data_IF_432661549911
#
_entry.id   IF_432661549911
#
_cell.length_a   1.000
_cell.length_b   1.000
_cell.length_c   1.000
_cell.angle_alpha   90.00
_cell.angle_beta   90.00
_cell.angle_gamma   90.00
#
_symmetry.space_group_name_H-M   'P 1'
#
loop_
_entity.id
_entity.type
_entity.pdbx_description
1 polymer ?
#
# COMPACT_ATOMS: atom_id res chain seq x y z
N UNK A 1 27.40 -50.58 7.84
CA UNK A 1 27.19 -49.31 8.02
C UNK A 1 26.47 -48.88 7.06
N UNK A 2 25.16 -47.78 8.20
CA UNK A 2 24.40 -47.06 7.37
C UNK A 2 24.73 -45.89 7.88
N UNK A 3 25.13 -45.19 6.72
CA UNK A 3 25.09 -43.31 6.03
C UNK A 3 23.85 -43.12 5.98
N UNK A 4 23.04 -42.54 7.45
CA UNK A 4 22.29 -41.77 6.81
C UNK A 4 22.31 -40.45 6.55
N UNK A 5 22.09 -39.98 5.22
CA UNK A 5 21.86 -38.84 4.85
C UNK A 5 20.67 -38.23 5.37
N UNK A 6 21.20 -37.60 6.48
CA UNK A 6 20.06 -36.40 6.55
C UNK A 6 20.62 -35.21 5.46
N UNK A 7 19.11 -35.46 4.72
CA UNK A 7 19.27 -34.38 3.89
C UNK A 7 19.35 -32.98 4.51
N UNK A 8 20.10 -31.87 4.04
CA UNK A 8 20.32 -31.08 4.84
C UNK A 8 19.77 -30.34 4.52
N UNK A 9 18.35 -29.78 5.24
CA UNK A 9 17.38 -29.12 5.03
C UNK A 9 18.23 -27.97 4.83
N UNK A 10 17.86 -27.12 3.52
CA UNK A 10 18.73 -25.84 3.32
C UNK A 10 18.07 -24.43 3.77
N UNK A 11 18.99 -24.22 4.40
CA UNK A 11 18.77 -23.30 5.39
C UNK A 11 18.08 -22.09 4.82
N UNK A 12 16.79 -21.52 4.80
CA UNK A 12 16.20 -20.29 4.32
C UNK A 12 16.88 -18.89 4.77
N UNK A 13 17.22 -18.09 3.57
CA UNK A 13 17.58 -16.58 3.25
C UNK A 13 16.51 -16.05 3.62
N UNK A 14 16.65 -14.87 4.45
CA UNK A 14 15.48 -13.79 5.25
C UNK A 14 14.60 -13.44 4.48
N UNK A 15 14.78 -12.96 3.14
CA UNK A 15 13.80 -12.97 2.34
C UNK A 15 12.44 -14.07 1.95
N UNK A 16 13.45 -15.74 1.70
CA UNK A 16 12.40 -17.03 1.59
C UNK A 16 11.62 -16.79 2.65
N UNK A 17 12.18 -16.75 4.21
CA UNK A 17 11.72 -16.90 5.41
C UNK A 17 10.43 -15.52 5.29
N UNK A 18 10.08 -14.47 5.14
CA UNK A 18 9.50 -13.29 5.03
C UNK A 18 8.54 -13.89 3.82
N UNK A 19 8.88 -13.87 2.66
CA UNK A 19 7.81 -15.00 1.73
C UNK A 19 7.35 -15.88 1.85
N UNK A 20 7.81 -16.87 3.27
CA UNK A 20 7.01 -17.95 3.67
C UNK A 20 6.15 -17.63 4.78
N UNK A 21 6.42 -16.55 5.41
CA UNK A 21 5.29 -15.91 6.47
C UNK A 21 4.28 -15.31 5.98
N UNK A 22 4.28 -14.76 4.68
CA UNK A 22 3.40 -13.98 4.18
C UNK A 22 2.73 -14.49 3.52
N UNK A 23 2.99 -15.68 2.72
CA UNK A 23 2.39 -16.69 1.79
C UNK A 23 1.28 -17.20 2.68
N UNK A 24 1.99 -17.82 4.28
CA UNK A 24 1.37 -18.60 5.22
C UNK A 24 -0.32 -17.71 5.40
N UNK A 25 0.45 -16.56 6.03
CA UNK A 25 -0.61 -15.66 6.31
C UNK A 25 -1.93 -15.46 5.39
N UNK A 26 -1.63 -15.44 4.29
CA UNK A 26 -2.72 -15.27 3.08
C UNK A 26 -3.42 -16.26 2.63
N UNK A 27 -3.18 -17.78 2.94
CA UNK A 27 -3.89 -18.73 2.75
C UNK A 27 -4.28 -18.98 4.27
N UNK A 28 -4.16 -18.33 5.69
CA UNK A 28 -5.08 -18.64 6.68
C UNK A 28 -5.87 -17.55 6.07
N UNK A 29 -6.07 -17.07 6.12
CA UNK A 29 -7.22 -15.83 5.44
C UNK A 29 -8.21 -16.21 4.17
N UNK A 30 -7.49 -16.57 3.85
CA UNK A 30 -8.51 -17.58 2.06
C UNK A 30 -8.77 -18.81 2.73
N UNK A 31 -8.76 -19.60 3.73
CA UNK A 31 -9.16 -20.88 4.80
C UNK A 31 -10.31 -20.35 5.47
N UNK A 32 -10.04 -19.47 6.23
CA UNK A 32 -10.83 -19.03 7.45
C UNK A 32 -11.70 -17.96 7.47
N UNK A 33 -11.36 -16.85 6.46
CA UNK A 33 -12.75 -16.13 6.33
C UNK A 33 -13.65 -16.02 4.89
N UNK A 34 -14.56 -15.96 4.68
CA UNK A 34 -15.75 -16.22 4.29
C UNK A 34 -15.54 -14.99 2.75
N UNK A 35 -15.08 -13.72 2.86
CA UNK A 35 -14.95 -13.16 2.01
C UNK A 35 -13.80 -11.97 2.01
N UNK A 36 -12.49 -12.50 1.81
CA UNK A 36 -11.87 -11.99 1.84
C UNK A 36 -11.41 -10.59 0.12
N UNK A 37 -10.49 -9.73 0.57
CA UNK A 37 -10.00 -8.72 -0.86
C UNK A 37 -8.77 -8.01 -0.36
N UNK A 38 -8.25 -8.34 -1.69
CA UNK A 38 -6.47 -7.36 -1.46
C UNK A 38 -6.67 -6.16 -2.22
N UNK A 39 -6.40 -5.30 -0.97
CA UNK A 39 -6.50 -3.93 -1.35
C UNK A 39 -5.25 -3.23 -2.10
N UNK A 40 -5.52 -2.85 -3.09
CA UNK A 40 -4.06 -3.09 -4.50
C UNK A 40 -3.79 -1.49 -4.28
N UNK A 41 -2.76 -0.38 -3.72
CA UNK A 41 -2.63 1.06 -4.41
C UNK A 41 -2.07 1.38 -5.11
N UNK A 42 -1.45 0.14 -5.79
CA UNK A 42 -0.44 0.23 -7.26
C UNK A 42 0.94 0.66 -6.60
N UNK A 43 1.38 1.09 -5.44
CA UNK A 43 2.69 0.82 -5.38
C UNK A 43 3.65 -0.21 -4.72
N UNK A 44 5.02 -0.15 -4.47
CA UNK A 44 6.05 -1.11 -4.67
C UNK A 44 5.51 -2.16 -3.46
N UNK A 45 4.86 -1.83 -2.24
CA UNK A 45 4.57 -2.36 -1.30
C UNK A 45 3.49 -3.30 -1.79
N UNK A 46 2.30 -2.96 -2.47
CA UNK A 46 1.19 -3.63 -2.86
C UNK A 46 1.49 -4.31 -3.98
N UNK A 47 2.78 -4.30 -5.03
CA UNK A 47 2.92 -5.18 -5.74
C UNK A 47 3.63 -6.67 -5.56
N UNK A 48 4.81 -6.02 -4.42
CA UNK A 48 4.97 -7.36 -3.60
C UNK A 48 4.09 -8.41 -3.38
N UNK A 49 3.43 -7.52 -2.68
CA UNK A 49 2.37 -8.50 -1.92
C UNK A 49 1.02 -8.82 -3.03
N UNK A 50 0.60 -8.49 -4.45
CA UNK A 50 0.18 -9.16 -5.25
C UNK A 50 1.20 -9.86 -5.58
N UNK A 51 1.92 -10.08 -5.89
CA UNK A 51 3.33 -11.15 -6.54
C UNK A 51 3.31 -12.27 -5.06
N UNK A 52 2.67 -11.82 -4.20
CA UNK A 52 2.99 -13.20 -3.26
C UNK A 52 2.06 -14.08 -2.95
N UNK A 53 0.85 -13.09 -3.14
CA UNK A 53 -0.67 -13.44 -3.32
C UNK A 53 -1.20 -14.66 -4.81
N UNK A 54 -0.35 -13.84 -5.62
CA UNK A 54 0.00 -15.14 -6.70
C UNK A 54 0.96 -16.32 -6.44
N UNK A 55 1.83 -16.05 -6.00
CA UNK A 55 2.75 -17.07 -5.53
C UNK A 55 1.69 -18.53 -4.45
N UNK A 56 0.86 -17.71 -3.61
CA UNK A 56 0.42 -18.06 -2.70
C UNK A 56 -0.81 -19.12 -2.88
N UNK A 57 -1.71 -19.04 -3.97
CA UNK A 57 -2.27 -19.44 -4.83
C UNK A 57 -2.06 -20.38 -6.04
N UNK A 58 -1.16 -20.24 -6.39
CA UNK A 58 -0.09 -21.18 -7.86
C UNK A 58 -0.74 -22.53 -8.10
N UNK A 59 -1.07 -23.21 -8.59
CA UNK A 59 -1.19 -22.47 -10.13
C UNK A 59 -2.63 -21.51 -10.52
N UNK A 60 -3.39 -21.54 -9.59
CA UNK A 60 -4.91 -21.13 -9.48
C UNK A 60 -4.55 -19.32 -9.32
N UNK A 61 -5.35 -18.50 -9.71
CA UNK A 61 -5.97 -17.67 -9.49
C UNK A 61 -5.80 -17.18 -8.01
N UNK A 62 -5.59 -15.99 -7.03
CA UNK A 62 -5.86 -15.86 -5.44
C UNK A 62 -7.64 -15.72 -5.50
N UNK A 63 -8.02 -16.71 -4.45
CA UNK A 63 -9.59 -16.84 -4.46
C UNK A 63 -10.56 -15.56 -4.02
N UNK A 64 -10.06 -14.52 -4.48
CA UNK A 64 -10.39 -13.06 -3.78
C UNK A 64 -10.14 -12.25 -4.65
N UNK A 65 -11.18 -11.28 -5.05
CA UNK A 65 -10.76 -9.71 -5.81
C UNK A 65 -9.92 -8.71 -5.14
N UNK A 66 -9.20 -8.09 -6.28
CA UNK A 66 -8.28 -7.09 -5.72
C UNK A 66 -9.43 -5.54 -6.16
N UNK A 67 -9.15 -5.02 -4.73
CA UNK A 67 -9.55 -3.17 -4.59
C UNK A 67 -9.02 -2.29 -4.63
N UNK A 68 -9.28 -1.07 -5.82
CA UNK A 68 -8.86 -0.07 -5.79
C UNK A 68 -9.54 0.77 -5.22
N UNK A 69 -9.31 1.91 -4.61
CA UNK A 69 -10.05 3.40 -4.16
C UNK A 69 -9.25 4.42 -5.01
N UNK A 70 -10.08 4.73 -5.70
CA UNK A 70 -9.64 5.56 -7.12
C UNK A 70 -10.41 7.13 -6.38
N UNK A 71 -9.25 7.78 -6.00
CA UNK A 71 -9.92 9.37 -6.01
C UNK A 71 -9.86 10.52 -7.03
N UNK A 72 -9.49 9.88 -8.26
CA UNK A 72 -9.74 10.71 -9.65
C UNK A 72 -8.74 11.50 -9.57
N UNK A 73 -7.91 11.60 -8.04
CA UNK A 73 -6.76 12.80 -8.48
C UNK A 73 -5.15 11.33 -8.67
N UNK A 74 -5.16 10.31 -8.46
CA UNK A 74 -4.24 9.29 -8.67
C UNK A 74 -3.43 9.79 -10.19
N UNK A 75 -2.19 9.51 -9.97
CA UNK A 75 -1.00 9.95 -11.15
C UNK A 75 -1.97 9.01 -12.21
N UNK A 76 -1.82 9.61 -13.75
CA UNK A 76 -2.17 9.12 -14.88
C UNK A 76 -1.49 7.30 -14.85
N UNK A 77 0.21 7.51 -14.63
CA UNK A 77 0.94 6.30 -14.77
C UNK A 77 0.45 5.28 -13.83
N UNK A 78 -0.16 5.62 -12.56
CA UNK A 78 -0.34 4.43 -11.77
C UNK A 78 -1.71 4.07 -11.99
N UNK A 79 -2.91 4.54 -12.97
CA UNK A 79 -3.93 4.25 -13.19
C UNK A 79 -3.73 3.41 -14.42
N UNK A 80 -2.64 3.91 -15.46
CA UNK A 80 -2.34 3.00 -16.27
C UNK A 80 -1.84 2.01 -16.14
N UNK A 81 -0.64 1.31 -14.91
CA UNK A 81 0.05 0.68 -14.34
C UNK A 81 -0.88 -0.52 -13.94
N UNK A 82 -2.04 0.08 -13.16
CA UNK A 82 -3.07 -1.07 -12.39
C UNK A 82 -4.04 -1.94 -13.60
N UNK A 83 -4.55 -0.97 -14.44
CA UNK A 83 -5.02 -1.52 -15.35
C UNK A 83 -4.55 -2.27 -16.53
N UNK A 84 -3.22 -2.06 -16.93
CA UNK A 84 -2.04 -3.40 -17.48
C UNK A 84 -1.74 -4.57 -16.78
N UNK A 85 -1.63 -4.40 -15.53
CA UNK A 85 -1.53 -5.10 -14.45
C UNK A 85 -2.80 -6.22 -14.43
N UNK A 86 -3.63 -5.59 -14.25
CA UNK A 86 -4.71 -6.71 -13.95
C UNK A 86 -5.06 -7.19 -15.03
N UNK A 87 -5.04 -6.65 -16.17
CA UNK A 87 -5.49 -7.16 -17.85
C UNK A 87 -4.33 -8.66 -18.19
N UNK A 88 -2.91 -8.20 -17.88
CA UNK A 88 -2.13 -8.66 -17.89
C UNK A 88 -2.29 -10.59 -17.01
N UNK A 89 -2.34 -10.28 -16.08
CA UNK A 89 -2.43 -11.76 -14.41
C UNK A 89 -4.14 -12.01 -14.81
N UNK A 90 -5.26 -11.09 -15.14
CA UNK A 90 -5.96 -11.63 -15.60
C UNK A 90 -7.02 -12.03 -13.94
N UNK A 91 -6.61 -10.58 -13.16
CA UNK A 91 -7.50 -10.74 -11.67
C UNK A 91 -8.14 -9.72 -12.02
N UNK A 92 -9.22 -10.24 -11.04
CA UNK A 92 -10.36 -9.04 -10.87
C UNK A 92 -10.27 -7.90 -10.14
N UNK A 93 -10.08 -6.82 -10.88
CA UNK A 93 -10.10 -5.53 -9.85
C UNK A 93 -11.02 -4.59 -9.98
N UNK A 94 -11.65 -4.61 -9.16
CA UNK A 94 -12.35 -3.50 -8.29
C UNK A 94 -11.90 -2.64 -8.52
N UNK A 95 -12.74 -1.54 -8.44
CA UNK A 95 -12.21 -0.01 -8.76
C UNK A 95 -13.51 0.69 -8.02
N UNK A 96 -13.98 1.23 -6.76
CA UNK A 96 -14.29 2.49 -6.38
C UNK A 96 -13.73 3.49 -6.09
N UNK A 97 -14.98 4.82 -6.06
CA UNK A 97 -14.76 6.31 -6.27
C UNK A 97 -15.71 6.33 -5.67
N UNK A 98 -15.54 7.09 -4.43
CA UNK A 98 -16.90 8.49 -3.69
C UNK A 98 -17.14 9.17 -4.20
N UNK A 99 -18.83 8.57 -4.92
CA UNK A 99 -19.25 9.73 -6.22
C UNK A 99 -19.35 10.59 -6.12
N UNK A 100 -20.10 10.78 -4.08
CA UNK A 100 -20.80 11.44 -3.52
C UNK A 100 -19.95 13.04 -3.60
N UNK A 101 -18.42 12.20 -3.22
CA UNK A 101 -17.60 13.44 -2.22
C UNK A 101 -17.26 14.41 -4.15
N UNK A 102 -17.30 13.48 -5.26
CA UNK A 102 -16.78 13.80 -6.17
C UNK A 102 -17.89 14.76 -6.89
N UNK A 103 -19.36 14.49 -6.50
CA UNK A 103 -19.68 15.84 -6.90
C UNK A 103 -20.35 16.91 -5.99
N UNK A 104 -19.60 17.47 -4.90
CA UNK A 104 -19.39 17.72 -3.64
C UNK A 104 -18.14 18.67 -4.86
N UNK A 105 -17.48 18.37 -5.46
CA UNK A 105 -16.42 18.93 -5.92
C UNK A 105 -15.08 18.74 -4.89
N UNK A 106 -14.94 17.57 -3.97
CA UNK A 106 -13.78 17.50 -3.23
C UNK A 106 -12.61 17.09 -3.36
N UNK A 107 -11.43 18.01 -3.23
CA UNK A 107 -10.51 18.17 -4.58
C UNK A 107 -9.51 18.33 -3.20
N UNK A 108 -8.29 18.02 -3.68
CA UNK A 108 -7.09 17.98 -3.02
C UNK A 108 -5.81 18.95 -2.41
N UNK A 109 -7.09 20.14 -3.55
CA UNK A 109 -6.30 21.82 -3.09
C UNK A 109 -7.02 22.65 -1.90
N UNK A 110 -8.41 22.71 -2.06
CA UNK A 110 -9.35 23.36 -1.34
C UNK A 110 -9.72 22.88 -0.29
N UNK A 111 -10.02 21.23 0.35
CA UNK A 111 -10.21 20.60 1.46
C UNK A 111 -9.40 20.06 2.07
N UNK A 112 -7.96 20.12 2.08
CA UNK A 112 -6.88 19.34 2.96
C UNK A 112 -7.02 18.25 3.62
N UNK A 113 -7.27 17.89 4.93
CA UNK A 113 -7.34 16.85 5.16
C UNK A 113 -8.65 16.38 5.23
N UNK A 114 -9.65 17.21 4.89
CA UNK A 114 -11.23 16.35 4.83
C UNK A 114 -11.23 15.71 3.26
N UNK A 115 -10.48 16.44 2.58
CA UNK A 115 -10.10 15.47 0.96
C UNK A 115 -9.78 13.96 1.19
N UNK A 116 -8.85 13.98 2.29
CA UNK A 116 -8.36 12.55 2.74
C UNK A 116 -9.60 11.31 2.96
N UNK A 117 -9.86 12.30 4.35
CA UNK A 117 -11.26 11.88 4.38
C UNK A 117 -12.21 10.62 3.86
N UNK A 118 -13.46 12.20 3.04
CA UNK A 118 -14.15 11.39 1.85
C UNK A 118 -13.18 11.04 0.55
N UNK A 119 -12.87 11.10 0.41
CA UNK A 119 -12.29 10.02 -1.02
C UNK A 119 -11.32 8.99 -0.54
N UNK A 120 -10.89 8.78 0.42
CA UNK A 120 -10.46 7.42 0.91
C UNK A 120 -10.84 6.60 2.21
N UNK A 121 -11.05 7.36 2.92
CA UNK A 121 -11.64 7.04 4.11
C UNK A 121 -13.30 6.14 4.11
N UNK A 122 -13.85 7.24 4.12
CA UNK A 122 -15.13 6.84 3.41
C UNK A 122 -15.34 6.11 2.58
N UNK A 123 -14.50 6.55 1.44
CA UNK A 123 -14.63 5.43 -0.02
C UNK A 123 -14.41 3.79 0.52
N UNK A 124 -13.21 3.79 1.33
CA UNK A 124 -12.92 2.85 1.55
C UNK A 124 -14.18 1.39 2.56
N UNK A 125 -14.23 2.76 3.44
CA UNK A 125 -15.32 1.79 3.92
C UNK A 125 -16.64 1.64 3.39
N UNK A 126 -16.92 2.38 2.68
CA UNK A 126 -18.73 2.03 1.66
C UNK A 126 -17.83 1.12 0.68
N UNK A 127 -16.90 1.04 0.36
CA UNK A 127 -16.38 -0.07 -0.74
C UNK A 127 -16.61 -1.68 0.08
N UNK A 128 -15.91 -1.19 1.17
CA UNK A 128 -15.86 -3.11 2.09
C UNK A 128 -17.75 -3.45 2.73
N UNK A 129 -18.38 -2.52 2.63
CA UNK A 129 -19.78 -2.67 3.03
C UNK A 129 -20.66 -2.94 1.98
N UNK A 130 -20.59 -2.42 1.03
CA UNK A 130 -21.12 -2.41 -0.45
C UNK A 130 -20.85 -4.05 -0.92
N UNK A 131 -19.57 -4.70 -1.01
CA UNK A 131 -19.13 -5.71 -1.60
C UNK A 131 -19.35 -6.95 -0.56
N UNK A 132 -19.34 -6.28 1.31
CA UNK A 132 -19.75 -7.08 2.22
C UNK A 132 -18.10 -8.01 2.67
N UNK A 133 -17.27 -7.09 2.46
CA UNK A 133 -15.79 -7.90 2.57
C UNK A 133 -15.95 -8.54 3.93
N UNK A 134 -14.97 -9.25 4.17
CA UNK A 134 -14.71 -9.84 5.62
C UNK A 134 -13.34 -9.75 6.15
N UNK A 135 -12.57 -9.74 5.56
CA UNK A 135 -11.17 -9.50 5.30
C UNK A 135 -10.43 -8.55 4.49
N UNK A 136 -9.12 -7.71 4.94
CA UNK A 136 -8.99 -6.49 3.84
C UNK A 136 -7.32 -6.88 3.82
N UNK A 137 -6.38 -7.49 2.66
CA UNK A 137 -5.13 -7.40 3.20
C UNK A 137 -4.66 -5.89 2.80
N UNK A 138 -3.80 -5.70 3.49
CA UNK A 138 -3.26 -4.32 3.44
C UNK A 138 -1.64 -4.33 3.35
N UNK A 139 -0.95 -3.45 2.38
CA UNK A 139 0.17 -3.80 2.41
C UNK A 139 1.10 -2.55 3.69
N UNK A 140 0.74 -2.63 4.69
CA UNK A 140 1.02 -1.89 5.89
C UNK A 140 2.40 -2.15 6.18
N UNK A 141 3.29 -1.84 6.59
CA UNK A 141 4.61 -2.47 7.14
C UNK A 141 4.97 -1.64 8.82
N UNK A 142 5.15 -2.37 9.61
CA UNK A 142 5.66 -1.39 11.25
C UNK A 142 7.19 -0.53 10.72
N UNK A 143 7.87 -0.57 10.27
CA UNK A 143 9.19 -0.05 9.90
C UNK A 143 8.79 1.27 9.42
N UNK A 144 7.27 1.29 8.60
CA UNK A 144 7.02 2.30 7.75
C UNK A 144 6.62 4.01 8.67
N UNK A 145 6.39 3.71 9.82
CA UNK A 145 5.34 5.07 10.69
C UNK A 145 5.67 4.95 11.69
N UNK A 146 5.84 5.64 13.11
CA UNK A 146 6.07 5.25 14.02
C UNK A 146 4.58 4.57 14.79
N UNK A 147 3.35 4.70 14.19
CA UNK A 147 2.03 4.82 14.73
C UNK A 147 1.67 3.03 14.32
N UNK A 148 2.43 2.24 13.67
CA UNK A 148 2.45 1.25 13.02
C UNK A 148 3.49 0.26 13.74
N UNK A 149 4.38 0.70 14.53
CA UNK A 149 5.17 -0.24 15.24
C UNK A 149 4.37 -1.15 16.28
N UNK A 150 3.25 -1.19 16.85
CA UNK A 150 2.92 -1.87 17.40
C UNK A 150 1.67 -2.17 16.47
N UNK A 151 1.54 -2.56 15.19
CA UNK A 151 0.47 -2.77 14.78
C UNK A 151 0.32 -4.42 14.84
N UNK A 152 -0.67 -5.49 14.74
CA UNK A 152 -1.09 -6.44 14.75
C UNK A 152 -0.78 -7.19 13.19
N UNK A 153 -0.35 -8.35 12.76
CA UNK A 153 -0.91 -8.58 11.12
C UNK A 153 -2.46 -9.03 11.11
N UNK A 154 -3.11 -9.36 12.05
CA UNK A 154 -4.69 -9.30 12.37
C UNK A 154 -5.36 -8.46 12.79
N UNK A 155 -5.59 -7.16 12.50
CA UNK A 155 -6.17 -5.86 13.05
C UNK A 155 -7.93 -5.88 13.02
N UNK A 156 -8.36 -6.35 14.00
CA UNK A 156 -10.06 -6.42 14.27
C UNK A 156 -10.90 -5.30 14.09
N UNK A 157 -11.89 -4.72 13.33
CA UNK A 157 -12.53 -3.91 13.35
C UNK A 157 -14.07 -4.31 13.54
N UNK A 158 -14.76 -3.14 14.29
CA UNK A 158 -16.21 -3.51 14.25
C UNK A 158 -17.18 -3.11 13.30
N UNK A 159 -18.63 -3.46 13.47
CA UNK A 159 -19.06 -3.11 12.62
C UNK A 159 -19.46 -1.54 12.20
N UNK A 160 -18.92 -0.89 12.75
CA UNK A 160 -18.54 0.90 12.45
C UNK A 160 -17.04 1.04 11.94
N UNK A 161 -16.58 -0.07 11.32
CA UNK A 161 -15.30 -0.04 10.77
C UNK A 161 -14.23 0.60 12.04
N UNK A 162 -14.52 0.58 13.02
CA UNK A 162 -13.73 1.04 14.33
C UNK A 162 -12.67 0.52 14.59
N UNK A 163 -11.41 0.43 15.41
CA UNK A 163 -10.54 -0.11 15.71
C UNK A 163 -10.44 0.01 17.83
N UNK A 164 -10.94 -0.87 18.28
CA UNK A 164 -10.65 -0.28 19.85
C UNK A 164 -9.95 -1.95 20.07
N UNK A 165 -8.69 -0.93 21.21
CA UNK A 165 -7.69 -1.90 21.22
C UNK A 165 -7.90 -3.41 22.82
N UNK A 166 -9.18 -3.26 22.88
CA UNK A 166 -9.40 -4.82 23.78
C UNK A 166 -9.87 -5.49 22.85
N UNK A 167 -10.49 -5.32 22.01
CA UNK A 167 -11.03 -6.58 21.02
C UNK A 167 -9.62 -6.74 20.13
N UNK A 168 -8.60 -6.70 20.13
CA UNK A 168 -7.13 -7.05 19.76
C UNK A 168 -6.69 -8.32 20.24
N UNK A 169 -6.09 -9.47 19.46
CA UNK A 169 -5.85 -10.87 19.79
C UNK A 169 -3.94 -11.02 19.68
N UNK A 170 -4.02 -11.27 21.20
CA UNK A 170 -2.37 -12.09 21.17
C UNK A 170 -2.03 -12.71 19.69
N UNK A 171 -0.81 -12.51 19.45
CA UNK A 171 -0.55 -13.59 18.08
C UNK A 171 0.64 -14.51 18.25
N UNK A 172 0.65 -15.35 18.73
CA UNK A 172 1.62 -16.71 19.43
C UNK A 172 2.12 -16.94 18.63
N UNK A 173 3.38 -16.97 17.82
CA UNK A 173 3.81 -18.11 17.24
C UNK A 173 3.52 -17.52 15.76
N UNK A 174 2.71 -18.89 14.85
CA UNK A 174 2.25 -18.34 13.87
C UNK A 174 0.50 -18.94 13.62
N UNK A 175 0.13 -18.45 14.61
CA UNK A 175 -1.40 -19.18 15.16
C UNK A 175 -1.93 -17.92 15.51
N UNK A 176 -3.19 -17.69 14.01
CA UNK A 176 -4.15 -16.66 14.33
C UNK A 176 -5.13 -17.16 14.60
N UNK A 177 -6.00 -16.36 15.38
CA UNK A 177 -7.51 -16.35 15.92
C UNK A 177 -8.17 -15.43 14.98
N UNK A 178 -8.65 -15.88 13.54
CA UNK A 178 -9.87 -15.04 12.81
C UNK A 178 -10.96 -14.95 12.82
N UNK A 179 -11.21 -15.60 13.84
CA UNK A 179 -13.30 -15.71 14.06
C UNK A 179 -13.63 -14.38 14.40
N UNK A 180 -14.76 -13.80 13.93
CA UNK A 180 -15.50 -12.50 13.45
C UNK A 180 -17.25 -13.05 13.97
N UNK A 181 -17.59 -12.17 14.73
CA UNK A 181 -18.75 -11.99 14.64
C UNK A 181 -19.70 -11.32 13.69
N UNK A 182 -20.82 -11.05 13.32
CA UNK A 182 -21.35 -10.38 12.31
C UNK A 182 -21.22 -9.12 12.19
N UNK A 183 -20.59 -8.76 10.85
CA UNK A 183 -20.29 -7.41 10.94
C UNK A 183 -19.13 -7.19 11.29
N UNK A 184 -18.73 -7.93 11.82
CA UNK A 184 -16.97 -7.52 12.37
C UNK A 184 -16.23 -7.36 10.76
N UNK A 185 -15.17 -7.18 10.98
CA UNK A 185 -14.28 -7.18 9.59
C UNK A 185 -12.77 -7.25 10.41
N UNK A 186 -11.73 -7.65 9.28
CA UNK A 186 -10.41 -7.65 9.84
C UNK A 186 -9.20 -7.08 8.56
N UNK A 187 -8.53 -5.97 9.03
CA UNK A 187 -7.31 -5.48 7.98
C UNK A 187 -6.14 -6.57 8.57
N UNK A 188 -5.70 -6.99 7.10
CA UNK A 188 -4.38 -8.21 7.47
C UNK A 188 -3.21 -7.23 6.80
N UNK A 189 -2.33 -7.67 7.50
CA UNK A 189 -0.92 -7.24 7.32
C UNK A 189 -0.04 -8.43 6.85
N UNK A 190 0.43 -8.96 5.64
CA UNK A 190 1.07 -9.82 5.62
C UNK A 190 2.68 -9.35 5.26
N UNK A 191 2.74 -8.31 4.51
CA UNK A 191 4.11 -7.30 4.93
C UNK A 191 4.43 -6.83 6.38
N UNK A 192 3.84 -7.01 7.57
CA UNK A 192 4.11 -6.46 8.80
C UNK A 192 5.65 -6.72 8.98
N UNK A 193 6.74 -7.62 8.56
CA UNK A 193 7.45 -7.73 8.98
C UNK A 193 8.90 -7.34 8.08
N UNK A 194 8.16 -6.82 7.07
CA UNK A 194 9.34 -6.67 5.86
C UNK A 194 9.98 -4.80 5.90
N UNK A 195 11.35 -4.56 5.63
CA UNK A 195 11.84 -3.25 5.54
C UNK A 195 11.38 -2.54 4.31
N UNK A 196 11.61 -1.18 4.47
CA UNK A 196 11.75 -0.47 2.52
C UNK A 196 12.81 -1.80 1.53
N UNK A 197 13.95 -2.31 2.69
CA UNK A 197 14.87 -2.68 1.94
C UNK A 197 14.78 -3.80 1.19
N UNK A 198 13.24 -4.83 2.49
CA UNK A 198 13.25 -6.44 1.84
C UNK A 198 12.39 -5.88 0.26
N UNK A 199 11.30 -5.13 0.41
CA UNK A 199 10.65 -4.68 -0.41
C UNK A 199 11.47 -4.46 -1.84
N UNK A 200 12.44 -3.57 -1.81
CA UNK A 200 13.61 -3.25 -2.81
C UNK A 200 13.99 -4.69 -3.00
N UNK A 201 14.81 -5.28 -2.49
CA UNK A 201 15.58 -6.51 -2.52
C UNK A 201 14.61 -7.72 -3.39
N UNK A 202 13.36 -8.02 -2.92
CA UNK A 202 12.47 -8.63 -3.26
C UNK A 202 12.20 -8.45 -4.56
N UNK A 203 12.06 -7.20 -5.30
CA UNK A 203 11.56 -6.58 -6.25
C UNK A 203 12.00 -7.17 -7.29
N UNK A 204 13.54 -7.03 -6.51
CA UNK A 204 14.98 -7.12 -7.93
C UNK A 204 15.01 -8.46 -7.85
N UNK A 205 14.75 -9.67 -7.00
CA UNK A 205 15.08 -10.72 -6.86
C UNK A 205 13.96 -11.42 -7.46
N UNK A 206 12.70 -10.75 -7.61
CA UNK A 206 11.93 -11.85 -8.63
C UNK A 206 11.05 -10.82 -9.60
N UNK A 207 11.69 -9.88 -10.00
CA UNK A 207 11.94 -9.38 -11.19
C UNK A 207 10.38 -8.76 -11.10
N UNK A 208 9.90 -8.32 -10.02
CA UNK A 208 8.57 -7.24 -10.30
C UNK A 208 8.70 -6.16 -11.17
N UNK A 209 7.43 -6.10 -11.95
CA UNK A 209 7.20 -4.67 -12.08
C UNK A 209 6.17 -3.62 -11.03
N UNK A 210 6.87 -2.47 -11.50
CA UNK A 210 6.91 -1.42 -10.38
C UNK A 210 6.45 0.05 -11.74
N UNK A 211 5.70 0.71 -10.54
CA UNK A 211 5.01 2.07 -11.91
C UNK A 211 6.80 3.25 -11.96
N UNK A 212 6.37 3.62 -12.99
CA UNK A 212 7.54 3.98 -13.85
C UNK A 212 8.11 5.48 -12.85
N UNK A 213 7.26 6.11 -12.27
CA UNK A 213 6.93 7.20 -11.34
C UNK A 213 8.68 6.77 -10.05
N UNK A 214 8.67 5.21 -9.85
CA UNK A 214 9.29 5.17 -8.55
C UNK A 214 10.92 5.52 -9.61
N UNK A 215 11.34 5.29 -10.55
CA UNK A 215 12.80 5.74 -11.62
C UNK A 215 12.37 7.13 -11.85
N UNK A 216 13.57 7.78 -11.51
CA UNK A 216 14.45 9.40 -12.10
C UNK A 216 13.88 8.99 -13.45
N UNK A 217 13.04 10.21 -13.89
CA UNK A 217 12.92 10.84 -15.05
C UNK A 217 12.97 12.27 -14.83
N UNK A 218 13.23 12.81 -16.27
CA UNK A 218 12.63 14.10 -16.58
C UNK A 218 11.20 14.39 -16.24
N UNK A 219 10.80 15.17 -14.91
CA UNK A 219 9.26 15.20 -14.98
C UNK A 219 8.72 17.48 -14.78
N UNK A 220 7.58 17.40 -15.64
CA UNK A 220 7.10 19.04 -14.93
C UNK A 220 6.79 18.84 -13.86
N UNK A 221 7.39 19.77 -12.79
CA UNK A 221 7.53 20.04 -11.69
C UNK A 221 7.07 21.40 -10.78
N UNK A 222 6.45 21.75 -9.87
CA UNK A 222 6.75 22.87 -8.99
C UNK A 222 7.13 22.88 -7.58
N UNK A 223 7.48 23.86 -6.78
CA UNK A 223 7.90 23.86 -6.11
C UNK A 223 6.61 24.58 -4.76
N UNK A 224 6.61 23.74 -4.20
CA UNK A 224 5.44 24.00 -3.39
C UNK A 224 5.42 23.62 -2.05
N UNK A 225 5.30 24.70 -1.02
CA UNK A 225 5.70 24.34 0.64
C UNK A 225 6.56 23.35 0.99
N UNK A 226 7.97 23.26 0.05
CA UNK A 226 9.18 22.81 0.14
C UNK A 226 9.30 21.43 0.21
N UNK A 227 7.82 21.32 -1.12
CA UNK A 227 7.76 19.63 -1.95
C UNK A 227 8.03 19.77 -3.34
N UNK A 228 8.46 18.63 -3.93
CA UNK A 228 8.56 18.81 -5.33
C UNK A 228 7.37 18.36 -5.91
N UNK A 229 6.14 18.88 -6.67
CA UNK A 229 4.85 18.31 -6.55
C UNK A 229 5.01 18.34 -8.13
N UNK A 230 4.81 17.21 -8.56
CA UNK A 230 4.46 16.40 -10.26
C UNK A 230 3.20 17.26 -10.72
N UNK A 231 3.17 17.97 -11.92
CA UNK A 231 2.15 18.14 -12.80
C UNK A 231 1.92 17.23 -13.44
N UNK A 232 0.73 16.18 -12.77
CA UNK A 232 0.19 15.20 -14.03
C UNK A 232 -0.81 15.80 -15.01
N UNK A 233 -1.56 16.38 -14.68
CA UNK A 233 -2.67 17.21 -15.31
C UNK A 233 -3.24 18.34 -14.96
N UNK A 234 -4.01 19.15 -16.19
CA UNK A 234 -4.31 20.21 -16.24
C UNK A 234 -5.39 20.85 -15.17
N UNK A 235 -5.93 20.03 -14.21
CA UNK A 235 -6.96 20.60 -13.05
C UNK A 235 -5.68 20.97 -12.31
N UNK A 236 -4.36 21.14 -11.92
CA UNK A 236 -3.50 21.34 -10.88
C UNK A 236 -3.88 22.67 -11.12
N UNK A 237 -4.17 23.61 -10.46
CA UNK A 237 -3.60 25.30 -9.99
C UNK A 237 -2.55 25.50 -9.83
N UNK A 238 -1.79 26.69 -11.00
CA UNK A 238 -0.26 27.10 -9.78
C UNK A 238 -0.70 28.18 -9.33
N UNK A 239 0.03 28.35 -8.13
CA UNK A 239 0.16 29.72 -7.37
C UNK A 239 0.55 30.51 -8.50
N UNK A 240 -0.11 31.89 -8.25
CA UNK A 240 0.68 33.08 -8.90
C UNK A 240 2.32 33.27 -9.13
N UNK A 241 2.93 32.86 -7.90
CA UNK A 241 4.38 32.67 -7.91
C UNK A 241 5.23 31.47 -8.39
N UNK A 242 4.45 30.35 -8.75
CA UNK A 242 4.50 28.79 -9.02
C UNK A 242 5.44 28.62 -11.16
N UNK A 243 6.49 28.63 -10.84
CA UNK A 243 6.89 28.13 -12.17
C UNK A 243 7.17 26.72 -12.68
N UNK A 244 6.15 26.23 -13.72
CA UNK A 244 6.91 24.65 -13.65
C UNK A 244 8.34 24.27 -14.40
N UNK A 245 8.68 23.84 -13.83
CA UNK A 245 9.99 23.48 -14.14
C UNK A 245 10.36 21.98 -14.84
N UNK A 246 11.04 21.36 -15.69
CA UNK A 246 11.53 20.07 -16.21
C UNK A 246 12.63 19.79 -14.74
N UNK A 247 12.62 19.27 -13.97
CA UNK A 247 13.19 18.36 -13.31
C UNK A 247 13.65 16.60 -12.85
N UNK A 248 14.80 16.14 -13.04
CA UNK A 248 14.92 14.81 -12.92
C UNK A 248 14.28 14.49 -11.39
N UNK A 249 13.45 13.76 -10.98
CA UNK A 249 12.57 13.16 -10.23
C UNK A 249 12.32 11.69 -9.53
N UNK A 250 11.82 11.95 -8.65
CA UNK A 250 11.56 9.98 -8.91
C UNK A 250 10.03 10.33 -7.49
N UNK A 251 9.71 9.43 -7.38
CA UNK A 251 9.05 9.36 -6.26
C UNK A 251 9.12 8.02 -5.22
N UNK A 252 9.23 8.12 -3.98
CA UNK A 252 9.50 7.06 -2.94
C UNK A 252 8.07 6.03 -2.15
N UNK A 253 7.41 7.06 -2.33
CA UNK A 253 5.94 6.72 -2.29
C UNK A 253 4.92 7.04 -3.07
N UNK A 254 3.65 6.51 -3.38
CA UNK A 254 2.65 7.31 -4.39
C UNK A 254 1.23 6.81 -4.18
N UNK A 255 0.72 8.29 -4.56
CA UNK A 255 -0.86 7.99 -3.70
C UNK A 255 -1.55 9.25 -4.65
N UNK A 256 -2.58 9.92 -3.86
CA UNK A 256 -2.56 11.19 -5.21
C UNK A 256 -1.82 11.98 -5.36
N UNK A 257 -1.66 12.84 -6.60
CA UNK A 257 -0.19 13.25 -7.54
C UNK A 257 -0.40 15.04 -6.88
N UNK A 258 -1.08 15.42 -6.43
CA UNK A 258 -0.98 16.86 -6.06
C UNK A 258 -0.46 16.56 -4.39
N UNK A 259 -0.65 15.43 -3.31
CA UNK A 259 0.10 15.36 -2.27
C UNK A 259 1.04 14.50 -1.86
N UNK A 260 1.80 13.94 -3.26
CA UNK A 260 2.69 13.23 -2.90
C UNK A 260 3.88 13.86 -3.83
N UNK A 261 5.39 14.43 -2.94
CA UNK A 261 6.30 15.31 -3.24
C UNK A 261 7.16 14.20 -3.48
N UNK A 262 7.85 14.55 -4.91
CA UNK A 262 8.83 13.84 -5.64
C UNK A 262 9.96 14.48 -4.45
N UNK A 263 11.55 13.37 -5.14
CA UNK A 263 12.94 13.98 -4.69
C UNK A 263 13.55 14.22 -5.89
N UNK A 264 15.02 15.13 -6.07
CA UNK A 264 15.33 15.04 -7.56
C UNK A 264 16.82 13.88 -6.73
N UNK A 265 16.98 13.05 -8.08
CA UNK A 265 17.48 11.31 -8.22
C UNK A 265 17.58 11.08 -9.62
N UNK A 266 19.04 10.89 -9.70
CA UNK A 266 19.34 10.21 -10.76
C UNK A 266 19.10 8.80 -10.41
N UNK A 267 18.79 8.19 -10.17
CA UNK A 267 17.93 6.72 -9.53
C UNK A 267 17.14 6.57 -11.07
N UNK A 268 17.83 6.11 -11.80
CA UNK A 268 17.12 5.43 -13.03
C UNK A 268 16.90 3.92 -13.19
N UNK A 269 17.20 3.31 -12.51
CA UNK A 269 17.65 1.86 -12.65
C UNK A 269 16.84 1.46 -11.46
N UNK A 270 16.52 -0.02 -11.17
CA UNK A 270 16.16 -0.91 -9.92
C UNK A 270 17.03 -0.79 -9.01
N UNK A 271 18.88 -1.27 -9.23
CA UNK A 271 20.02 -1.08 -8.60
C UNK A 271 19.94 0.41 -8.09
N UNK A 272 20.32 1.66 -8.89
CA UNK A 272 20.56 2.68 -8.15
C UNK A 272 19.42 2.90 -7.24
N UNK A 273 18.32 2.95 -7.71
CA UNK A 273 17.15 3.16 -6.45
C UNK A 273 17.70 2.32 -4.76
N UNK A 274 17.89 0.99 -5.32
CA UNK A 274 18.58 0.35 -3.94
C UNK A 274 19.31 0.64 -3.22
N UNK A 275 20.67 1.36 -4.31
CA UNK A 275 21.60 2.06 -3.59
C UNK A 275 21.31 3.78 -2.78
N UNK A 276 20.34 4.31 -3.50
CA UNK A 276 19.77 5.72 -2.89
C UNK A 276 19.22 5.33 -1.45
N UNK A 277 18.33 4.10 -1.56
CA UNK A 277 17.93 4.16 -0.36
C UNK A 277 18.27 3.54 0.49
N UNK A 278 19.58 2.89 0.47
CA UNK A 278 20.22 2.01 1.46
C UNK A 278 21.22 3.21 2.05
N UNK A 279 21.49 4.31 1.37
CA UNK A 279 22.20 5.56 1.93
C UNK A 279 21.19 6.49 2.14
N UNK A 280 19.81 6.53 2.14
CA UNK A 280 18.86 7.38 2.95
C UNK A 280 18.55 7.62 4.65
N UNK A 281 18.62 8.75 5.11
CA UNK A 281 18.72 8.80 6.50
C UNK A 281 17.03 9.24 7.04
N UNK A 282 16.67 9.68 5.56
CA UNK A 282 15.22 10.00 5.74
C UNK A 282 14.07 8.74 5.92
N UNK A 283 12.72 8.93 6.26
CA UNK A 283 11.19 7.59 5.86
C UNK A 283 11.22 7.89 4.51
N UNK A 284 10.83 7.13 3.52
CA UNK A 284 9.90 7.16 2.35
C UNK A 284 9.09 7.80 2.73
N UNK A 285 8.38 8.11 3.60
CA UNK A 285 6.75 9.13 3.74
C UNK A 285 6.96 10.67 4.21
N UNK A 286 8.17 10.75 4.02
CA UNK A 286 8.60 12.42 4.70
C UNK A 286 8.25 13.14 3.53
N UNK A 287 8.16 13.00 2.40
CA UNK A 287 7.45 13.99 1.21
C UNK A 287 5.87 13.74 1.23
N UNK A 288 5.08 13.29 1.82
CA UNK A 288 3.78 13.05 1.89
C UNK A 288 3.16 14.40 3.12
N UNK A 289 2.79 15.23 1.95
CA UNK A 289 1.67 16.17 2.23
C UNK A 289 1.18 16.07 3.61
N UNK A 290 0.13 14.83 3.24
CA UNK A 290 -0.73 14.37 4.11
C UNK A 290 -0.34 13.96 5.52
N UNK A 291 1.12 13.63 5.73
CA UNK A 291 1.69 13.49 6.72
C UNK A 291 2.02 14.20 7.94
N UNK A 292 1.81 15.19 7.34
CA UNK A 292 2.68 16.78 8.21
C UNK A 292 1.52 17.50 8.88
N UNK A 293 0.50 17.04 8.44
CA UNK A 293 -0.99 18.02 8.65
C UNK A 293 -1.39 17.79 10.17
N UNK A 294 -1.30 16.71 11.09
CA UNK A 294 -1.01 16.69 12.75
C UNK A 294 -0.40 15.33 13.78
N UNK A 295 0.33 15.95 14.67
CA UNK A 295 0.96 14.86 15.32
C UNK A 295 0.04 14.20 15.78
N UNK A 296 -0.03 12.68 16.07
CA UNK A 296 -1.15 12.11 16.11
C UNK A 296 -2.21 11.57 14.62
N UNK A 297 -2.31 12.22 13.72
CA UNK A 297 -3.73 12.18 12.95
C UNK A 297 -3.77 10.59 12.28
N UNK A 298 -2.20 9.81 12.03
CA UNK A 298 -2.37 8.82 11.70
C UNK A 298 -3.09 7.32 12.69
N UNK A 299 -2.96 7.39 14.53
CA UNK A 299 -3.56 6.87 15.18
C UNK A 299 -5.31 7.40 15.58
N UNK A 300 -5.40 8.28 14.74
CA UNK A 300 -7.09 8.69 14.96
C UNK A 300 -7.44 8.25 13.34
N UNK A 301 -6.70 8.38 12.49
CA UNK A 301 -7.05 8.02 11.15
C UNK A 301 -7.59 6.21 11.36
N UNK A 302 -6.92 5.57 11.96
CA UNK A 302 -6.47 4.09 12.64
C UNK A 302 -8.19 3.82 13.29
N UNK A 303 -8.33 4.77 14.01
CA UNK A 303 -9.57 4.54 15.19
C UNK A 303 -10.73 4.51 14.16
N UNK A 304 -10.38 5.71 13.16
CA UNK A 304 -11.32 5.95 11.95
C UNK A 304 -11.63 5.21 10.59
N UNK A 305 -10.88 4.21 10.86
CA UNK A 305 -10.64 2.63 9.74
C UNK A 305 -9.79 3.24 8.66
N UNK A 306 -8.89 3.97 8.41
CA UNK A 306 -8.16 4.08 7.47
C UNK A 306 -7.50 3.44 7.05
N UNK A 307 -7.10 2.51 7.93
CA UNK A 307 -5.73 1.13 7.76
C UNK A 307 -6.52 0.29 7.54
#
# INVERSE_FOLDING_TARGET
MVRTEREKMRELTSLEQLEAEAIYIMREVAAECEKPVMLYSVGKDSSVMLHLAIKAFYPEKPPFPFLHIDTTWKFKEMIAFRDETAKKLGIEMLVYTNMEGVKQGINPFEHGSAYTDIMKTQALRQALDMYGFTAAFGGGRRDEEKSRAKERIFSFRNAQHAWDPKNQRPEMWKLYNTKINKGESIRVFPLSNWTEKDIWQYIRQENIDIVPLYYAKERPVVYRDGNIIMVDDERMKLNPNERVEMKKVRFRTLGCYPLTGGIESEADTLDAIIEETMQAITSERTSRVIDHEAAGSMERRKREGYF
#
